data_IF_657285585008
#
_entry.id   IF_657285585008
#
_cell.length_a   1.000
_cell.length_b   1.000
_cell.length_c   1.000
_cell.angle_alpha   90.00
_cell.angle_beta   90.00
_cell.angle_gamma   90.00
#
_symmetry.space_group_name_H-M   'P 1'
#
loop_
_entity.id
_entity.type
_entity.pdbx_description
1 polymer ?
#
# COMPACT_ATOMS: atom_id res chain seq x y z
N UNK A 1 -10.12 12.39 -11.54
CA UNK A 1 -9.34 10.97 -12.29
C UNK A 1 -7.78 10.59 -11.73
N UNK A 2 -7.85 9.65 -11.06
CA UNK A 2 -6.36 9.16 -10.36
C UNK A 2 -5.95 8.96 -11.75
N UNK A 3 -4.84 9.35 -12.00
CA UNK A 3 -4.19 9.20 -13.19
C UNK A 3 -3.08 8.11 -12.62
N UNK A 4 -3.48 7.09 -13.19
CA UNK A 4 -2.28 5.76 -12.79
C UNK A 4 -1.35 5.74 -13.62
N UNK A 5 -0.13 6.66 -12.71
CA UNK A 5 1.09 6.48 -12.71
C UNK A 5 1.93 4.67 -12.41
N UNK A 6 0.95 4.09 -11.81
CA UNK A 6 1.85 2.40 -12.12
C UNK A 6 1.46 1.66 -13.19
N UNK A 7 1.91 0.90 -13.40
CA UNK A 7 1.96 -0.15 -14.42
C UNK A 7 2.14 -1.60 -13.61
N UNK A 8 1.13 -2.30 -13.83
CA UNK A 8 0.81 -3.90 -13.37
C UNK A 8 0.76 -4.63 -14.30
N UNK A 9 1.62 -5.89 -14.53
CA UNK A 9 1.90 -6.95 -15.55
C UNK A 9 1.28 -7.80 -14.58
N UNK A 10 0.45 -8.43 -14.40
CA UNK A 10 -0.42 -9.15 -13.76
C UNK A 10 0.38 -10.88 -13.91
N UNK A 11 0.32 -11.35 -15.44
CA UNK A 11 1.15 -12.32 -16.07
C UNK A 11 2.02 -12.40 -17.07
N UNK A 12 3.11 -12.06 -16.55
CA UNK A 12 4.11 -12.00 -17.95
C UNK A 12 4.08 -13.29 -18.69
N UNK A 13 4.54 -13.04 -20.00
CA UNK A 13 4.63 -14.32 -20.61
C UNK A 13 5.78 -15.61 -20.20
N UNK A 14 4.97 -16.91 -19.95
CA UNK A 14 6.06 -17.84 -19.40
C UNK A 14 5.63 -17.87 -17.85
N UNK A 15 5.00 -17.46 -17.39
CA UNK A 15 4.52 -17.47 -15.92
C UNK A 15 3.12 -17.96 -15.72
N UNK A 16 2.99 -18.79 -14.67
CA UNK A 16 1.21 -18.98 -14.27
C UNK A 16 0.85 -17.74 -13.98
N UNK A 17 -0.27 -16.98 -14.23
CA UNK A 17 -1.70 -16.06 -13.72
C UNK A 17 -1.64 -16.23 -12.05
N UNK A 18 -1.89 -15.29 -11.12
CA UNK A 18 -2.09 -14.78 -9.83
C UNK A 18 -3.25 -13.81 -10.05
N UNK A 19 -4.38 -14.36 -9.41
CA UNK A 19 -5.34 -13.12 -8.91
C UNK A 19 -4.78 -12.52 -7.40
N UNK A 20 -4.04 -13.02 -7.14
CA UNK A 20 -3.99 -12.27 -5.75
C UNK A 20 -2.66 -11.29 -5.66
N UNK A 21 -2.02 -10.98 -6.79
CA UNK A 21 -1.06 -10.18 -6.70
C UNK A 21 -0.26 -10.02 -8.60
N UNK A 22 0.23 -8.52 -9.03
CA UNK A 22 0.87 -8.14 -10.04
C UNK A 22 2.34 -9.07 -10.10
N UNK A 23 2.95 -9.98 -11.11
CA UNK A 23 3.95 -10.31 -10.96
C UNK A 23 5.03 -8.90 -11.11
N UNK A 24 4.77 -8.07 -11.66
CA UNK A 24 5.67 -6.85 -12.00
C UNK A 24 5.14 -5.85 -11.36
N UNK A 25 5.57 -5.09 -11.06
CA UNK A 25 4.49 -3.42 -11.14
C UNK A 25 5.98 -2.56 -10.83
N UNK A 26 5.59 -1.61 -11.35
CA UNK A 26 6.17 0.11 -12.07
C UNK A 26 6.00 1.16 -12.34
N UNK A 27 6.45 2.37 -11.98
CA UNK A 27 6.14 3.54 -12.14
C UNK A 27 6.77 4.57 -11.78
N UNK A 28 6.20 5.77 -12.06
CA UNK A 28 6.98 7.42 -11.38
C UNK A 28 6.67 7.99 -10.55
N UNK A 29 7.58 8.26 -10.02
CA UNK A 29 7.18 9.20 -8.04
C UNK A 29 7.64 9.00 -7.62
N UNK A 30 7.90 9.55 -5.92
CA UNK A 30 8.54 9.84 -4.75
C UNK A 30 8.62 8.13 -4.27
N UNK A 31 9.77 7.82 -4.15
CA UNK A 31 9.31 6.66 -3.36
C UNK A 31 9.44 6.81 -1.76
N UNK A 32 8.21 6.14 -1.05
CA UNK A 32 7.71 5.92 0.11
C UNK A 32 8.12 4.03 0.59
N UNK A 33 9.06 4.21 1.70
CA UNK A 33 9.03 2.88 2.20
C UNK A 33 8.34 3.55 3.55
N UNK A 34 7.70 2.17 3.68
CA UNK A 34 6.42 2.21 5.08
C UNK A 34 6.94 0.83 5.92
N UNK A 35 7.36 0.87 7.42
CA UNK A 35 7.82 0.30 8.06
C UNK A 35 6.44 -0.81 8.11
N UNK A 36 6.54 -2.03 8.70
CA UNK A 36 5.97 -3.40 9.12
C UNK A 36 4.84 -3.01 9.91
N UNK A 37 3.24 -3.26 9.90
CA UNK A 37 2.48 -2.39 10.26
C UNK A 37 2.10 -3.54 11.26
N UNK A 38 1.74 -3.46 12.89
CA UNK A 38 1.19 -4.96 13.33
C UNK A 38 -0.28 -4.41 13.64
N UNK A 39 -1.22 -5.10 14.11
CA UNK A 39 -1.95 -5.03 14.86
C UNK A 39 -2.58 -4.03 15.99
N UNK A 40 -1.83 -2.99 16.54
CA UNK A 40 -1.94 -2.08 17.57
C UNK A 40 -2.21 -0.58 16.93
N UNK A 41 -3.37 -0.24 17.92
CA UNK A 41 -4.14 0.82 18.13
C UNK A 41 -3.50 1.80 18.60
N UNK A 42 -3.75 3.05 18.25
CA UNK A 42 -3.05 4.20 19.06
C UNK A 42 -2.76 4.40 20.33
N UNK A 43 -3.21 3.40 20.97
CA UNK A 43 -2.38 3.46 22.35
C UNK A 43 -1.28 2.43 22.47
N UNK A 44 -1.09 1.65 21.63
CA UNK A 44 -0.30 0.71 21.44
C UNK A 44 -0.40 -0.77 21.76
N UNK A 45 -1.81 -1.01 21.73
CA UNK A 45 -2.02 -1.90 22.47
C UNK A 45 -2.87 -3.12 21.06
N UNK A 46 -2.71 -4.29 21.48
CA UNK A 46 -3.14 -5.26 20.11
C UNK A 46 -4.79 -5.29 20.40
N UNK A 47 -4.82 -5.37 19.49
CA UNK A 47 -6.05 -5.41 18.40
C UNK A 47 -6.55 -6.55 18.23
N UNK A 48 -7.66 -7.51 18.60
CA UNK A 48 -8.34 -8.76 18.04
C UNK A 48 -7.04 -10.10 18.77
N UNK A 49 -6.79 -9.88 19.37
CA UNK A 49 -5.72 -10.85 20.28
C UNK A 49 -6.51 -12.56 19.98
N UNK A 50 -5.79 -13.43 19.48
CA UNK A 50 -6.44 -14.86 19.05
C UNK A 50 -7.24 -14.38 17.53
N UNK A 51 -7.57 -13.27 16.95
CA UNK A 51 -8.45 -13.14 16.04
C UNK A 51 -7.19 -12.56 14.53
N UNK A 52 -7.28 -13.19 13.95
CA UNK A 52 -6.39 -12.98 12.28
C UNK A 52 -7.63 -12.30 11.78
N UNK A 53 -8.57 -12.16 11.55
CA UNK A 53 -9.54 -11.27 10.83
C UNK A 53 -9.45 -9.81 11.64
N UNK A 54 -9.79 -9.16 12.71
CA UNK A 54 -9.68 -8.40 13.06
C UNK A 54 -8.12 -7.61 13.36
N UNK A 55 -6.90 -8.51 13.39
CA UNK A 55 -5.81 -8.08 13.35
C UNK A 55 -5.59 -7.51 11.62
N UNK A 56 -5.99 -8.45 10.87
CA UNK A 56 -5.72 -8.07 9.53
C UNK A 56 -6.20 -6.83 8.94
N UNK A 57 -7.89 -6.63 9.67
CA UNK A 57 -8.47 -4.99 9.48
C UNK A 57 -7.56 -4.09 10.11
N UNK A 58 -7.31 -4.33 11.21
CA UNK A 58 -6.24 -3.33 11.93
C UNK A 58 -4.71 -2.70 11.23
N UNK A 59 -4.47 -3.92 10.86
CA UNK A 59 -2.79 -3.70 10.06
C UNK A 59 -3.03 -3.01 8.73
N UNK A 60 -4.27 -2.71 8.33
CA UNK A 60 -4.59 -2.42 6.90
C UNK A 60 -5.31 -1.13 6.99
N UNK A 61 -5.80 -0.94 8.34
CA UNK A 61 -6.16 0.52 8.68
C UNK A 61 -4.44 1.44 8.98
N UNK A 62 -3.93 0.80 9.46
CA UNK A 62 -2.33 1.26 10.17
C UNK A 62 -1.56 1.38 8.54
N UNK A 63 -1.33 0.66 7.83
CA UNK A 63 -0.98 1.35 6.29
C UNK A 63 -1.84 2.11 6.21
N UNK A 64 -3.21 2.54 5.79
CA UNK A 64 -3.86 3.52 5.13
C UNK A 64 -3.43 4.98 6.14
N UNK A 65 -3.07 5.17 7.06
CA UNK A 65 -2.89 5.96 7.90
C UNK A 65 -1.48 6.06 7.44
N UNK A 66 -0.62 5.62 7.35
CA UNK A 66 0.70 5.58 6.59
C UNK A 66 1.34 5.97 5.06
N UNK A 67 0.17 5.54 4.42
CA UNK A 67 -0.01 6.26 3.23
C UNK A 67 -0.48 7.27 2.97
N UNK A 68 -1.19 8.10 3.48
CA UNK A 68 -1.78 9.23 3.97
C UNK A 68 -0.82 10.33 4.08
N UNK A 69 -0.51 9.85 5.39
CA UNK A 69 0.98 10.76 5.95
C UNK A 69 2.14 10.83 4.53
N UNK A 70 1.91 10.07 4.07
CA UNK A 70 3.37 10.24 2.76
C UNK A 70 2.32 11.15 1.32
N UNK A 71 0.59 11.46 1.61
CA UNK A 71 0.46 11.86 0.48
C UNK A 71 -0.26 10.74 -0.60
N UNK A 72 -0.03 9.57 0.04
CA UNK A 72 -0.76 8.45 -0.76
C UNK A 72 -1.63 7.69 -0.25
N UNK A 73 -2.32 6.79 -1.42
CA UNK A 73 -3.18 5.77 -1.04
C UNK A 73 -2.98 4.36 -1.69
N UNK A 74 -3.60 2.94 -1.33
CA UNK A 74 -3.52 1.52 -1.76
C UNK A 74 -3.43 1.85 -3.11
N UNK A 75 -4.18 2.83 -4.03
CA UNK A 75 -3.48 2.84 -5.69
C UNK A 75 -1.99 3.13 -5.94
N UNK A 76 -1.54 3.53 -5.18
CA UNK A 76 -0.18 3.85 -4.81
C UNK A 76 0.73 3.21 -4.87
N UNK A 77 0.64 1.88 -4.10
CA UNK A 77 1.31 0.80 -3.50
C UNK A 77 1.90 0.01 -4.58
N UNK A 78 3.24 -0.60 -4.61
CA UNK A 78 3.76 -1.00 -5.31
C UNK A 78 4.36 -2.51 -5.03
N UNK A 79 4.52 -2.68 -3.61
CA UNK A 79 4.76 -3.69 -3.54
C UNK A 79 4.22 -4.18 -1.69
N UNK A 80 3.80 -5.56 -1.52
CA UNK A 80 3.04 -5.75 0.22
C UNK A 80 3.89 -6.76 0.28
N UNK A 81 4.46 -6.73 1.36
CA UNK A 81 5.14 -8.32 2.20
C UNK A 81 4.29 -8.59 3.30
N UNK A 82 3.82 -9.86 3.35
CA UNK A 82 3.21 -10.21 4.36
C UNK A 82 4.33 -11.26 5.38
N UNK A 83 4.24 -11.42 6.71
CA UNK A 83 4.64 -11.89 7.85
C UNK A 83 3.48 -12.68 8.56
N UNK A 84 3.86 -13.71 8.47
CA UNK A 84 2.48 -14.36 9.23
C UNK A 84 3.25 -15.52 10.33
N UNK A 85 2.45 -15.41 11.30
CA UNK A 85 2.91 -17.11 12.16
C UNK A 85 2.25 -18.04 11.77
N UNK A 86 1.14 -18.38 11.35
CA UNK A 86 0.76 -19.46 10.65
C UNK A 86 -0.15 -18.65 9.12
N UNK A 87 0.56 -20.07 7.97
CA UNK A 87 -0.30 -19.27 6.67
C UNK A 87 -1.41 -19.41 6.81
N UNK A 88 -2.16 -20.57 7.77
CA UNK A 88 -3.65 -20.68 8.21
C UNK A 88 -4.62 -19.39 7.50
N UNK A 89 -3.86 -18.27 8.58
CA UNK A 89 -4.35 -16.93 8.43
C UNK A 89 -3.98 -16.20 7.05
N UNK A 90 -3.69 -16.70 5.96
CA UNK A 90 -3.30 -16.12 4.85
C UNK A 90 -4.71 -15.66 4.37
N UNK A 91 -6.13 -16.03 4.11
CA UNK A 91 -7.34 -16.06 4.06
C UNK A 91 -7.79 -14.80 4.44
N UNK A 92 -7.93 -14.67 5.86
CA UNK A 92 -8.12 -13.41 6.39
C UNK A 92 -7.64 -12.23 6.05
N UNK A 93 -6.52 -12.26 5.77
CA UNK A 93 -5.21 -11.30 5.10
C UNK A 93 -5.55 -11.14 3.74
N UNK A 94 -6.14 -11.78 3.05
CA UNK A 94 -6.36 -11.50 1.98
C UNK A 94 -8.14 -10.85 1.60
N UNK A 95 -8.98 -11.65 2.88
CA UNK A 95 -9.72 -10.85 2.44
C UNK A 95 -10.09 -9.37 3.28
N UNK A 96 -9.34 -9.02 3.88
CA UNK A 96 -8.98 -7.86 4.32
C UNK A 96 -8.34 -6.71 3.07
N UNK A 97 -7.43 -7.03 2.90
CA UNK A 97 -6.64 -6.42 1.75
C UNK A 97 -7.76 -6.20 0.54
N UNK A 98 -8.68 -7.13 0.22
CA UNK A 98 -9.45 -6.98 -0.77
C UNK A 98 -10.58 -5.99 -0.29
N UNK A 99 -10.76 -5.81 0.16
CA UNK A 99 -12.10 -4.73 0.83
C UNK A 99 -11.10 -3.36 0.69
N UNK A 100 -9.81 -2.89 1.14
CA UNK A 100 -8.75 -1.95 1.29
C UNK A 100 -8.51 -1.70 -0.26
N UNK A 101 -8.80 -2.30 -1.52
CA UNK A 101 -7.81 -2.21 -2.58
C UNK A 101 -9.41 -1.76 -3.46
N UNK A 102 -10.72 -2.56 -3.13
CA UNK A 102 -12.00 -2.39 -3.95
C UNK A 102 -11.48 -2.71 -5.10
N UNK A 103 -11.42 -3.48 -5.88
CA UNK A 103 -11.29 -4.01 -7.06
C UNK A 103 -10.27 -3.46 -7.74
N UNK A 104 -9.25 -2.43 -7.04
CA UNK A 104 -8.23 -1.89 -7.98
C UNK A 104 -7.31 -2.98 -8.46
N UNK A 105 -6.09 -2.90 -9.26
CA UNK A 105 -5.37 -3.86 -9.17
C UNK A 105 -3.99 -4.09 -7.92
N UNK A 106 -3.54 -5.38 -7.95
CA UNK A 106 -3.31 -5.80 -6.70
C UNK A 106 -2.02 -5.27 -7.00
N UNK A 107 -0.54 -4.78 -5.92
CA UNK A 107 0.55 -4.47 -5.86
C UNK A 107 1.39 -5.68 -6.51
N UNK A 108 2.47 -6.23 -6.12
CA UNK A 108 3.78 -6.87 -6.37
C UNK A 108 3.59 -7.59 -4.98
N UNK A 109 3.31 -9.21 -4.77
CA UNK A 109 3.34 -9.34 -3.27
C UNK A 109 4.85 -10.52 -2.75
N UNK A 110 5.07 -10.75 -2.07
CA UNK A 110 5.46 -12.13 -1.20
C UNK A 110 4.93 -12.05 0.33
N UNK A 111 4.30 -13.65 0.80
CA UNK A 111 4.02 -14.10 1.69
C UNK A 111 5.33 -15.18 2.54
N UNK A 112 5.54 -15.13 3.63
CA UNK A 112 6.17 -16.14 4.38
C UNK A 112 5.73 -16.13 5.68
N UNK A 113 6.03 -17.85 6.13
CA UNK A 113 5.35 -17.94 7.37
C UNK A 113 7.30 -17.30 8.49
N UNK A 114 6.49 -16.72 9.67
CA UNK A 114 8.17 -16.34 9.80
C UNK A 114 7.60 -17.39 11.70
N UNK A 115 8.66 -17.90 12.74
CA UNK A 115 8.68 -18.01 13.59
C UNK A 115 7.57 -17.80 14.71
N UNK A 116 8.18 -16.44 15.02
CA UNK A 116 7.39 -15.57 15.26
C UNK A 116 7.23 -13.76 15.00
N UNK A 117 6.60 -12.71 16.16
CA UNK A 117 6.83 -11.60 15.60
C UNK A 117 6.84 -10.76 17.03
N UNK A 118 7.28 -9.69 16.90
CA UNK A 118 7.61 -8.83 17.74
C UNK A 118 6.86 -8.70 18.93
N UNK A 119 5.94 -8.97 19.30
CA UNK A 119 5.08 -9.62 20.25
C UNK A 119 4.08 -11.11 19.98
N UNK A 120 4.16 -11.73 20.85
CA UNK A 120 3.71 -13.36 21.05
C UNK A 120 1.95 -13.19 20.78
N UNK A 121 1.24 -11.87 21.17
CA UNK A 121 0.14 -11.96 20.50
C UNK A 121 -0.72 -11.59 19.20
N UNK A 122 0.98 -10.89 18.20
CA UNK A 122 0.69 -10.52 17.03
C UNK A 122 0.30 -12.16 16.04
N UNK A 123 -0.09 -11.80 15.41
CA UNK A 123 -0.87 -13.00 14.18
C UNK A 123 -0.01 -13.01 12.90
N UNK A 124 0.17 -11.21 12.38
CA UNK A 124 0.25 -10.62 10.99
C UNK A 124 1.45 -9.52 11.58
N UNK A 125 2.07 -9.39 10.30
CA UNK A 125 2.66 -7.75 10.14
C UNK A 125 2.78 -7.81 8.65
N UNK A 126 2.44 -6.37 8.14
CA UNK A 126 2.63 -6.46 6.83
C UNK A 126 3.29 -4.97 6.50
N UNK A 127 4.26 -4.85 5.35
CA UNK A 127 5.07 -4.02 5.31
C UNK A 127 4.62 -3.51 3.51
N UNK A 128 5.00 -2.25 3.25
CA UNK A 128 4.41 -1.59 2.37
C UNK A 128 5.84 -1.14 1.55
N UNK A 129 5.83 -0.71 0.07
CA UNK A 129 6.43 0.28 -0.60
C UNK A 129 5.25 1.35 -1.54
N UNK A 130 5.67 2.10 -1.89
CA UNK A 130 4.56 2.64 -2.49
C UNK A 130 5.32 4.02 -3.71
N UNK A 131 4.83 4.14 -4.46
CA UNK A 131 5.62 5.61 -5.15
C UNK A 131 4.38 6.76 -5.10
N UNK A 132 4.90 7.55 -5.48
CA UNK A 132 3.36 9.09 -4.99
C UNK A 132 3.83 9.41 -6.32
N UNK A 133 3.20 9.90 -6.84
CA UNK A 133 3.08 11.10 -7.75
C UNK A 133 3.72 12.49 -8.05
N UNK A 134 4.66 12.97 -8.68
CA UNK A 134 4.95 14.30 -8.19
C UNK A 134 3.94 15.22 -8.84
N UNK A 135 3.60 16.03 -7.77
CA UNK A 135 2.84 17.20 -8.23
C UNK A 135 2.94 18.28 -9.66
N UNK A 136 2.75 18.03 -10.60
CA UNK A 136 3.15 19.32 -11.56
C UNK A 136 2.90 20.50 -10.73
N UNK A 137 3.75 21.01 -10.26
CA UNK A 137 3.23 22.72 -10.15
C UNK A 137 3.33 23.14 -11.55
N UNK A 138 2.26 23.48 -12.00
CA UNK A 138 2.46 24.52 -13.12
C UNK A 138 3.42 26.36 -12.39
N UNK A 139 4.34 26.09 -13.25
CA UNK A 139 4.81 27.59 -12.84
C UNK A 139 3.94 28.19 -13.68
N UNK A 140 3.66 29.58 -12.71
CA UNK A 140 2.85 30.19 -13.50
C UNK A 140 4.00 31.04 -14.86
N UNK A 141 3.93 31.16 -16.05
CA UNK A 141 4.40 31.57 -16.98
C UNK A 141 4.36 32.92 -16.74
N UNK A 142 5.46 33.75 -16.72
CA UNK A 142 5.54 35.34 -16.24
C UNK A 142 5.34 36.22 -17.54
N UNK A 143 4.49 35.73 -18.39
CA UNK A 143 4.35 36.30 -19.90
C UNK A 143 3.24 37.54 -19.49
N UNK A 144 2.37 37.78 -18.73
CA UNK A 144 1.68 38.57 -18.02
C UNK A 144 2.26 40.37 -17.97
N UNK A 145 3.46 40.83 -18.72
CA UNK A 145 3.82 41.70 -18.99
C UNK A 145 2.19 42.99 -19.41
N UNK A 146 1.22 43.88 -18.62
CA UNK A 146 0.17 44.45 -18.71
C UNK A 146 1.01 45.53 -19.24
N UNK A 147 1.40 45.97 -20.60
CA UNK A 147 1.67 47.12 -21.14
C UNK A 147 0.46 48.21 -21.27
N UNK A 148 -0.56 48.36 -20.74
CA UNK A 148 -1.21 49.38 -20.83
C UNK A 148 -0.56 50.72 -20.76
N UNK A 149 -0.39 51.57 -21.96
CA UNK A 149 -0.44 52.91 -21.46
C UNK A 149 -1.31 53.61 -21.76
N UNK A 150 -1.48 54.73 -21.07
CA UNK A 150 -1.36 56.26 -21.42
C UNK A 150 -2.69 56.48 -21.84
N UNK A 151 -3.39 57.23 -20.67
CA UNK A 151 -4.91 57.84 -20.86
C UNK A 151 -4.32 58.83 -19.71
#
# INVERSE_FOLDING_TARGET
MTSQHLTHVPAPDGLAPSPQYSHVVWGTGRFVAISGQCALDASGAVVGEGDAVAQAHQVFANLERCLAAAGAGFGDVVKLTYFVTDVAHLPAVRDARDAYFAGAPLPASSAVQVSALVRPELLLEIEAFALVPEQVTDVPDGSGADLRLIR
#
